data_IF_394009374807
#
_entry.id   IF_394009374807
#
_cell.length_a   1.000
_cell.length_b   1.000
_cell.length_c   1.000
_cell.angle_alpha   90.00
_cell.angle_beta   90.00
_cell.angle_gamma   90.00
#
_symmetry.space_group_name_H-M   'P 1'
#
loop_
_entity.id
_entity.type
_entity.pdbx_description
1 polymer ?
#
# COMPACT_ATOMS: atom_id res chain seq x y z
N UNK A 1 -11.07 -12.35 -13.47
CA UNK A 1 -10.01 -12.99 -13.38
C UNK A 1 -9.10 -12.20 -11.84
N UNK A 2 -9.37 -12.84 -10.34
CA UNK A 2 -8.89 -11.79 -9.42
C UNK A 2 -7.62 -11.31 -9.63
N UNK A 3 -6.38 -12.58 -9.89
CA UNK A 3 -4.77 -12.04 -10.35
C UNK A 3 -5.24 -11.05 -10.75
N UNK A 4 -4.06 -9.58 -10.44
CA UNK A 4 -3.71 -8.80 -11.14
C UNK A 4 -2.96 -8.48 -12.49
N UNK A 5 -2.50 -9.67 -12.77
CA UNK A 5 -1.43 -10.12 -13.90
C UNK A 5 -1.49 -11.86 -14.33
N UNK A 6 -1.12 -12.15 -15.32
CA UNK A 6 -1.12 -13.82 -15.31
C UNK A 6 -0.12 -14.04 -14.94
N UNK A 7 -0.68 -15.47 -14.27
CA UNK A 7 0.33 -16.01 -13.23
C UNK A 7 1.04 -17.33 -13.79
N UNK A 8 2.68 -17.36 -13.53
CA UNK A 8 3.08 -18.46 -14.12
C UNK A 8 3.08 -19.04 -13.12
N UNK A 9 3.37 -20.53 -13.85
CA UNK A 9 3.63 -22.04 -12.43
C UNK A 9 4.20 -21.79 -12.21
N UNK A 10 5.63 -21.19 -11.60
CA UNK A 10 5.97 -21.38 -10.83
C UNK A 10 5.32 -20.36 -9.41
N UNK A 11 4.95 -19.79 -9.83
CA UNK A 11 3.91 -18.64 -8.46
C UNK A 11 3.03 -19.21 -8.32
N UNK A 12 2.05 -19.88 -8.91
CA UNK A 12 1.33 -21.40 -8.24
C UNK A 12 1.50 -22.13 -7.35
N UNK A 13 3.00 -23.01 -8.02
CA UNK A 13 3.78 -23.89 -7.17
C UNK A 13 3.94 -23.51 -5.66
N UNK A 14 4.46 -21.84 -5.75
CA UNK A 14 4.90 -21.75 -4.08
C UNK A 14 4.14 -20.96 -3.82
N UNK A 15 3.00 -20.74 -4.02
CA UNK A 15 1.69 -20.49 -3.67
C UNK A 15 0.84 -21.54 -2.57
N UNK A 16 1.06 -22.26 -3.50
CA UNK A 16 0.34 -24.08 -3.26
C UNK A 16 1.03 -24.10 -1.81
N UNK A 17 2.84 -24.10 -1.32
CA UNK A 17 2.69 -24.52 -0.32
C UNK A 17 2.44 -23.82 1.09
N UNK A 18 1.84 -22.71 0.91
CA UNK A 18 1.45 -21.77 2.38
C UNK A 18 -0.25 -22.33 2.53
N UNK A 19 -0.06 -22.92 3.77
CA UNK A 19 -0.80 -22.78 4.64
C UNK A 19 -1.50 -21.85 5.11
N UNK A 20 -2.45 -21.03 4.73
CA UNK A 20 -3.03 -19.96 5.40
C UNK A 20 -3.34 -20.19 7.10
N UNK A 21 -3.96 -21.30 7.39
CA UNK A 21 -4.77 -21.49 8.65
C UNK A 21 -3.49 -21.54 9.47
N UNK A 22 -2.29 -22.32 9.56
CA UNK A 22 -1.16 -22.51 10.36
C UNK A 22 -0.38 -21.45 10.30
N UNK A 23 -0.25 -20.76 9.14
CA UNK A 23 0.87 -19.43 8.49
C UNK A 23 2.14 -20.45 8.87
N UNK A 24 2.32 -21.48 7.78
CA UNK A 24 3.07 -22.36 7.57
C UNK A 24 3.80 -22.85 6.02
N UNK A 25 4.83 -23.17 6.18
CA UNK A 25 5.34 -23.38 4.41
C UNK A 25 5.56 -24.68 4.37
N UNK A 26 4.14 -25.69 4.35
CA UNK A 26 4.55 -26.72 3.57
C UNK A 26 4.78 -27.89 2.56
N UNK A 27 6.27 -27.79 2.77
CA UNK A 27 6.95 -28.47 1.39
C UNK A 27 6.83 -30.09 0.92
N UNK A 28 5.34 -30.48 1.83
CA UNK A 28 5.13 -32.17 1.65
C UNK A 28 4.13 -32.10 0.92
N UNK A 29 3.17 -30.95 0.84
CA UNK A 29 1.91 -30.66 0.04
C UNK A 29 1.92 -30.06 -1.57
N UNK A 30 2.90 -30.02 -1.82
CA UNK A 30 3.47 -29.41 -3.05
C UNK A 30 3.72 -30.75 -3.89
N UNK A 31 2.80 -30.99 -5.23
CA UNK A 31 2.99 -32.13 -6.21
C UNK A 31 4.47 -31.80 -7.20
N UNK A 32 5.09 -32.72 -6.46
CA UNK A 32 6.78 -33.36 -6.40
C UNK A 32 7.48 -32.64 -7.89
N UNK A 33 6.14 -32.26 -8.76
CA UNK A 33 6.53 -31.95 -10.20
C UNK A 33 5.56 -31.03 -11.01
N UNK A 34 5.91 -30.07 -11.44
CA UNK A 34 4.92 -29.05 -11.81
C UNK A 34 4.08 -29.54 -13.04
N UNK A 35 4.61 -30.77 -13.79
CA UNK A 35 3.45 -31.62 -14.75
C UNK A 35 2.60 -32.36 -13.87
N UNK A 36 2.55 -32.29 -12.47
CA UNK A 36 1.42 -33.31 -11.75
C UNK A 36 0.35 -31.99 -11.35
N UNK A 37 1.01 -30.84 -11.38
CA UNK A 37 -0.41 -29.88 -10.61
C UNK A 37 -1.12 -30.19 -11.65
N UNK A 38 -0.76 -30.08 -13.45
CA UNK A 38 -1.52 -29.52 -14.42
C UNK A 38 -2.30 -30.95 -14.70
N UNK A 39 -1.82 -32.10 -14.76
CA UNK A 39 -2.14 -33.35 -14.74
C UNK A 39 -3.65 -33.17 -14.33
N UNK A 40 -3.52 -32.83 -12.76
CA UNK A 40 -4.24 -33.08 -11.65
C UNK A 40 -5.96 -31.91 -12.05
N UNK A 41 -5.49 -30.76 -12.48
CA UNK A 41 -6.15 -29.80 -12.45
C UNK A 41 -6.82 -30.38 -13.85
N UNK A 42 -5.98 -31.01 -14.61
CA UNK A 42 -6.80 -31.51 -16.54
C UNK A 42 -7.41 -30.70 -17.36
N UNK A 43 -8.58 -31.01 -17.48
CA UNK A 43 -8.91 -29.57 -18.76
C UNK A 43 -9.79 -28.66 -18.07
N UNK A 44 -9.18 -28.31 -16.75
CA UNK A 44 -10.05 -27.24 -16.29
C UNK A 44 -8.73 -25.93 -16.11
N UNK A 45 -7.79 -25.89 -16.82
CA UNK A 45 -6.26 -25.71 -16.65
C UNK A 45 -5.49 -25.37 -18.14
N UNK A 46 -5.51 -23.93 -18.49
CA UNK A 46 -4.30 -24.26 -19.78
C UNK A 46 -3.82 -23.10 -19.73
N UNK A 47 -2.62 -24.44 -19.71
CA UNK A 47 -0.53 -23.96 -19.39
C UNK A 47 0.12 -23.54 -21.12
N UNK A 48 0.78 -22.21 -21.14
CA UNK A 48 1.51 -21.88 -22.15
C UNK A 48 2.53 -22.20 -21.39
N UNK A 49 3.05 -23.00 -22.60
CA UNK A 49 4.65 -23.21 -22.24
C UNK A 49 5.39 -22.35 -22.77
N UNK A 50 5.42 -21.29 -24.20
CA UNK A 50 6.58 -20.34 -24.39
C UNK A 50 6.29 -19.16 -22.65
N UNK A 51 5.18 -18.59 -22.57
CA UNK A 51 4.94 -17.81 -21.37
C UNK A 51 5.00 -17.68 -19.99
N UNK A 52 4.85 -19.57 -19.87
CA UNK A 52 4.86 -20.18 -18.37
C UNK A 52 2.98 -20.12 -17.63
N UNK A 53 2.62 -18.93 -18.61
CA UNK A 53 1.41 -18.49 -17.65
C UNK A 53 0.27 -19.71 -17.79
N UNK A 54 -0.28 -19.88 -16.72
CA UNK A 54 -1.80 -21.03 -16.03
C UNK A 54 -2.61 -19.88 -16.61
N UNK A 55 -3.86 -20.21 -16.95
CA UNK A 55 -5.26 -19.93 -16.79
C UNK A 55 -6.20 -20.81 -17.41
N UNK A 56 -7.52 -20.47 -16.76
CA UNK A 56 -8.37 -21.64 -16.88
C UNK A 56 -8.83 -21.51 -18.38
N UNK A 57 -9.08 -22.74 -18.78
CA UNK A 57 -8.88 -23.52 -20.38
C UNK A 57 -10.44 -22.37 -20.95
N UNK A 58 -11.49 -22.17 -20.57
CA UNK A 58 -12.57 -21.73 -21.06
C UNK A 58 -13.38 -20.88 -20.34
N UNK A 59 -13.96 -19.63 -20.45
CA UNK A 59 -15.17 -18.62 -19.74
C UNK A 59 -16.36 -19.53 -18.71
N UNK A 60 -16.96 -20.96 -19.66
CA UNK A 60 -17.37 -21.37 -18.33
C UNK A 60 -17.18 -22.17 -17.57
N UNK A 61 -15.36 -22.90 -17.45
CA UNK A 61 -14.90 -23.40 -16.49
C UNK A 61 -15.26 -22.05 -15.18
N UNK A 62 -14.69 -20.96 -15.38
CA UNK A 62 -14.91 -19.65 -14.29
C UNK A 62 -16.55 -19.57 -14.31
N UNK A 63 -17.59 -19.87 -14.95
CA UNK A 63 -18.75 -19.59 -14.43
C UNK A 63 -19.22 -20.95 -13.79
N UNK A 64 -19.00 -22.14 -13.77
CA UNK A 64 -19.41 -23.11 -13.03
C UNK A 64 -18.34 -23.21 -11.52
N UNK A 65 -17.26 -22.83 -11.54
CA UNK A 65 -16.77 -22.69 -10.12
C UNK A 65 -17.44 -21.37 -9.69
N UNK A 66 -17.89 -20.39 -10.10
CA UNK A 66 -18.30 -19.20 -9.61
C UNK A 66 -20.08 -19.40 -9.40
N UNK A 67 -20.67 -20.44 -9.72
CA UNK A 67 -22.15 -20.73 -10.18
C UNK A 67 -22.67 -21.06 -8.58
N UNK A 68 -23.94 -20.72 -8.65
CA UNK A 68 -24.78 -21.02 -7.74
C UNK A 68 -24.32 -22.75 -6.88
N UNK A 69 -24.86 -23.61 -8.50
CA UNK A 69 -25.07 -25.01 -8.88
C UNK A 69 -23.93 -25.74 -7.70
N UNK A 70 -22.51 -24.90 -8.05
CA UNK A 70 -21.31 -25.52 -7.26
C UNK A 70 -21.21 -25.41 -6.10
N UNK A 71 -22.01 -24.32 -5.24
CA UNK A 71 -21.87 -23.43 -4.42
C UNK A 71 -23.16 -24.54 -3.10
N UNK A 72 -24.44 -24.82 -3.82
CA UNK A 72 -25.06 -25.78 -3.52
C UNK A 72 -24.61 -27.62 -3.56
N UNK A 73 -23.70 -27.66 -4.46
CA UNK A 73 -23.46 -29.35 -4.67
C UNK A 73 -22.32 -29.53 -4.15
N UNK A 74 -21.06 -28.78 -4.33
CA UNK A 74 -19.71 -28.91 -3.47
C UNK A 74 -18.98 -28.11 -3.75
N UNK A 75 -19.51 -27.51 -1.95
CA UNK A 75 -19.44 -26.25 -1.45
C UNK A 75 -17.53 -26.05 -1.50
N UNK A 76 -16.42 -27.15 -1.42
CA UNK A 76 -15.29 -27.19 -1.28
C UNK A 76 -14.72 -27.17 -2.23
N UNK A 77 -15.27 -26.57 -3.71
CA UNK A 77 -14.81 -26.15 -5.22
C UNK A 77 -15.51 -25.13 -5.32
N UNK A 78 -16.38 -23.95 -4.39
CA UNK A 78 -16.94 -23.13 -4.65
C UNK A 78 -15.95 -21.98 -4.32
N UNK A 79 -15.50 -21.43 -5.65
CA UNK A 79 -14.58 -19.78 -5.23
C UNK A 79 -14.77 -19.05 -4.86
N UNK A 80 -16.23 -18.69 -4.57
CA UNK A 80 -16.90 -17.37 -4.07
C UNK A 80 -16.90 -16.35 -5.21
N UNK A 81 -17.34 -14.85 -4.64
CA UNK A 81 -17.31 -13.98 -4.90
C UNK A 81 -16.13 -13.51 -5.52
N UNK A 82 -16.25 -12.87 -6.56
CA UNK A 82 -14.60 -12.20 -6.93
C UNK A 82 -13.69 -11.23 -5.71
N UNK A 83 -15.08 -10.58 -4.74
CA UNK A 83 -14.27 -10.30 -3.23
C UNK A 83 -13.37 -11.38 -2.38
N UNK A 84 -13.98 -12.48 -2.80
CA UNK A 84 -13.21 -13.38 -2.28
C UNK A 84 -12.14 -14.27 -2.39
N UNK A 85 -11.82 -14.22 -3.73
CA UNK A 85 -10.72 -14.40 -4.48
C UNK A 85 -9.49 -13.21 -4.62
N UNK A 86 -9.83 -11.89 -4.03
CA UNK A 86 -8.98 -11.07 -3.92
C UNK A 86 -8.74 -11.16 -2.76
N UNK A 87 -9.40 -11.64 -1.91
CA UNK A 87 -9.06 -11.41 -0.39
C UNK A 87 -8.07 -12.79 -0.08
N UNK A 88 -8.13 -13.74 -0.60
CA UNK A 88 -7.70 -14.87 -0.47
C UNK A 88 -6.05 -14.87 -1.04
N UNK A 89 -6.04 -13.81 -2.37
CA UNK A 89 -4.80 -13.63 -2.81
C UNK A 89 -3.76 -12.51 -1.97
N UNK A 90 -4.89 -11.74 -1.44
CA UNK A 90 -3.95 -10.40 -0.38
C UNK A 90 -3.39 -11.34 0.66
N UNK A 91 -4.41 -12.53 1.92
CA UNK A 91 -4.02 -12.79 2.73
C UNK A 91 -2.43 -13.90 2.37
N UNK A 92 -2.78 -14.82 1.36
CA UNK A 92 -1.78 -15.28 0.56
C UNK A 92 -0.39 -14.56 0.73
N UNK A 93 -0.35 -13.29 -0.29
CA UNK A 93 0.74 -12.61 -0.37
C UNK A 93 1.45 -12.04 1.05
N UNK A 94 0.57 -11.87 1.83
CA UNK A 94 0.39 -11.32 3.40
C UNK A 94 1.30 -12.61 4.06
N UNK A 95 0.83 -13.61 4.30
CA UNK A 95 1.37 -14.64 4.48
C UNK A 95 2.49 -15.04 4.22
N UNK A 96 2.71 -14.86 3.11
CA UNK A 96 4.04 -15.18 2.21
C UNK A 96 5.20 -14.56 2.65
N UNK A 97 5.05 -13.44 2.91
CA UNK A 97 5.79 -12.69 3.44
C UNK A 97 6.05 -12.41 4.61
N UNK A 98 5.71 -12.58 5.26
CA UNK A 98 5.85 -13.14 7.10
C UNK A 98 6.72 -14.48 7.01
N UNK A 99 6.46 -14.88 6.06
CA UNK A 99 7.20 -16.79 6.21
C UNK A 99 8.91 -16.45 5.51
N UNK A 100 8.36 -16.01 4.02
CA UNK A 100 9.78 -16.16 3.48
C UNK A 100 11.14 -15.99 4.21
N UNK A 101 11.91 -16.46 4.42
CA UNK A 101 13.23 -16.00 4.77
C UNK A 101 13.21 -16.35 5.84
N UNK A 102 12.26 -17.32 6.96
CA UNK A 102 13.08 -17.87 8.10
C UNK A 102 13.53 -18.43 7.81
N UNK A 103 14.91 -18.82 8.36
CA UNK A 103 16.03 -20.18 8.08
C UNK A 103 14.43 -20.73 8.79
N UNK A 104 14.57 -22.00 7.38
CA UNK A 104 14.17 -23.12 7.70
C UNK A 104 14.99 -23.87 8.87
N UNK A 105 15.22 -23.90 10.42
CA UNK A 105 15.60 -24.33 11.03
C UNK A 105 14.86 -26.07 10.86
N UNK A 106 16.44 -26.75 10.09
CA UNK A 106 15.67 -28.06 9.76
C UNK A 106 15.00 -29.14 10.37
N UNK A 107 13.83 -28.98 10.87
CA UNK A 107 13.31 -29.21 12.02
C UNK A 107 13.32 -30.72 11.75
N UNK A 108 14.55 -31.70 12.00
CA UNK A 108 14.54 -33.00 12.16
C UNK A 108 14.00 -33.42 13.34
N UNK A 109 13.17 -32.67 13.94
CA UNK A 109 13.33 -33.30 15.33
C UNK A 109 11.72 -33.13 15.81
N UNK A 110 11.18 -34.60 15.48
CA UNK A 110 9.17 -34.48 15.98
C UNK A 110 8.81 -33.48 17.10
N UNK A 111 7.64 -33.15 16.36
CA UNK A 111 6.88 -32.12 17.24
C UNK A 111 6.50 -32.77 18.98
N UNK A 112 6.20 -32.22 19.61
CA UNK A 112 4.56 -31.79 20.19
C UNK A 112 4.50 -30.18 20.40
N UNK A 113 2.87 -30.63 20.00
CA UNK A 113 2.14 -29.69 19.79
C UNK A 113 2.82 -27.88 20.38
N UNK A 114 2.93 -27.41 19.64
CA UNK A 114 3.08 -25.72 19.62
C UNK A 114 1.76 -25.22 19.94
N UNK A 115 1.14 -24.54 20.95
CA UNK A 115 0.39 -23.44 20.81
C UNK A 115 1.33 -21.93 21.07
N UNK A 116 1.01 -21.08 20.05
CA UNK A 116 2.10 -20.22 20.30
C UNK A 116 2.46 -19.29 21.12
N UNK A 117 3.30 -19.65 21.95
CA UNK A 117 3.30 -18.50 23.26
C UNK A 117 4.55 -18.18 22.54
N UNK A 118 4.40 -16.76 22.40
CA UNK A 118 5.57 -15.65 21.69
C UNK A 118 6.64 -15.63 22.70
N UNK A 119 6.83 -16.82 23.28
CA UNK A 119 8.14 -16.14 24.13
C UNK A 119 9.72 -17.41 23.76
N UNK A 120 9.70 -17.62 22.34
CA UNK A 120 11.26 -17.87 22.53
C UNK A 120 12.01 -16.98 22.01
N UNK A 121 12.82 -17.07 22.93
CA UNK A 121 14.08 -16.69 23.25
C UNK A 121 15.18 -16.39 21.73
N UNK A 122 14.98 -15.10 21.27
CA UNK A 122 15.62 -14.88 19.91
C UNK A 122 17.69 -15.30 20.43
N UNK A 123 18.00 -16.12 20.10
CA UNK A 123 19.03 -16.45 19.62
C UNK A 123 19.67 -15.29 19.15
N UNK A 124 20.91 -14.59 19.63
CA UNK A 124 21.86 -13.67 19.30
C UNK A 124 22.40 -13.95 17.78
N UNK A 125 22.32 -12.92 17.39
CA UNK A 125 22.41 -12.80 15.31
C UNK A 125 24.01 -13.01 15.19
N UNK A 126 23.96 -14.57 14.62
CA UNK A 126 25.53 -15.03 14.17
C UNK A 126 24.75 -13.89 12.84
N UNK A 127 25.69 -13.57 11.57
CA UNK A 127 25.57 -12.49 10.97
C UNK A 127 25.16 -13.79 9.86
N UNK A 128 23.98 -14.29 9.53
CA UNK A 128 23.60 -14.99 8.88
C UNK A 128 23.72 -13.99 6.95
N UNK A 129 23.97 -14.91 6.16
CA UNK A 129 24.67 -14.72 5.07
C UNK A 129 23.27 -14.49 4.15
N UNK A 130 22.92 -13.25 4.15
CA UNK A 130 21.56 -13.22 3.06
C UNK A 130 21.56 -13.65 1.85
N UNK A 131 20.89 -14.49 1.39
CA UNK A 131 20.78 -15.23 -0.08
C UNK A 131 20.44 -14.16 -0.91
N UNK A 132 21.58 -13.40 -2.02
CA UNK A 132 21.23 -12.71 -2.76
C UNK A 132 20.37 -12.87 -3.96
N UNK A 133 19.77 -14.34 -4.14
CA UNK A 133 18.51 -14.76 -4.53
C UNK A 133 17.50 -14.64 -4.37
N UNK A 134 17.22 -13.87 -3.35
CA UNK A 134 15.48 -13.80 -2.63
C UNK A 134 14.59 -12.71 -3.75
N UNK A 135 14.95 -12.43 -4.13
CA UNK A 135 14.03 -11.70 -5.80
C UNK A 135 14.10 -12.39 -6.96
N UNK A 136 14.95 -13.70 -6.82
CA UNK A 136 14.68 -14.69 -8.00
C UNK A 136 13.44 -15.68 -7.23
N UNK A 137 13.04 -15.10 -6.59
CA UNK A 137 11.20 -15.53 -5.69
C UNK A 137 10.13 -15.13 -6.23
N UNK A 138 9.35 -16.15 -7.51
CA UNK A 138 8.66 -15.39 -7.93
C UNK A 138 7.42 -15.09 -7.59
N UNK A 139 6.71 -15.59 -6.39
CA UNK A 139 5.86 -15.35 -5.80
C UNK A 139 6.32 -13.96 -4.60
N UNK A 140 7.52 -13.73 -4.06
CA UNK A 140 7.85 -12.59 -3.46
C UNK A 140 7.76 -11.81 -4.33
N UNK A 141 8.26 -11.65 -5.80
CA UNK A 141 7.99 -10.43 -6.71
C UNK A 141 6.37 -10.08 -6.46
N UNK A 142 5.79 -10.97 -7.12
CA UNK A 142 4.44 -10.81 -7.08
C UNK A 142 3.11 -9.96 -5.65
N UNK A 143 3.92 -10.68 -4.81
CA UNK A 143 2.90 -10.31 -3.04
C UNK A 143 4.03 -8.90 -2.83
N UNK A 144 4.91 -8.58 -3.11
CA UNK A 144 5.19 -6.75 -3.36
C UNK A 144 4.95 -6.31 -3.92
N UNK A 145 4.56 -6.41 -5.42
CA UNK A 145 4.40 -5.10 -6.22
C UNK A 145 2.72 -5.61 -6.26
N UNK A 146 2.05 -6.46 -6.47
CA UNK A 146 0.59 -6.42 -6.54
C UNK A 146 -0.09 -7.40 -5.42
N UNK A 147 0.40 -7.51 -4.39
CA UNK A 147 -0.48 -8.23 -3.02
C UNK A 147 -1.35 -7.74 -2.43
N UNK A 148 -0.91 -6.70 -2.12
CA UNK A 148 -1.35 -5.12 -1.72
C UNK A 148 -2.62 -4.33 -2.31
N UNK A 149 -2.52 -4.72 -3.85
CA UNK A 149 -3.57 -3.90 -4.36
C UNK A 149 -4.92 -4.86 -4.50
N UNK A 150 -4.40 -6.05 -4.25
CA UNK A 150 -5.86 -6.50 -3.86
C UNK A 150 -6.96 -6.34 -2.94
N UNK A 151 -6.28 -5.27 -1.83
CA UNK A 151 -7.36 -4.83 -1.07
C UNK A 151 -7.90 -3.62 -1.37
N UNK A 152 -8.14 -3.33 -2.79
CA UNK A 152 -9.05 -2.46 -3.16
C UNK A 152 -9.81 -3.03 -3.61
N UNK A 153 -10.13 -4.34 -4.04
CA UNK A 153 -11.22 -4.74 -4.51
C UNK A 153 -12.20 -5.85 -2.93
N UNK A 154 -12.02 -5.14 -1.74
CA UNK A 154 -12.90 -5.70 -0.52
C UNK A 154 -13.44 -4.61 -0.19
N UNK A 155 -14.62 -5.00 0.00
CA UNK A 155 -15.49 -4.60 1.15
C UNK A 155 -15.42 -4.65 2.36
N UNK A 156 -16.94 -4.63 3.10
CA UNK A 156 -16.63 -4.52 4.56
C UNK A 156 -16.15 -5.51 5.56
N UNK A 157 -16.71 -6.76 4.86
CA UNK A 157 -17.09 -8.12 5.27
C UNK A 157 -15.91 -9.04 5.29
N UNK A 158 -14.29 -8.02 4.82
CA UNK A 158 -13.30 -8.89 4.91
C UNK A 158 -12.34 -8.86 5.96
N UNK A 159 -13.09 -8.50 6.82
CA UNK A 159 -11.97 -8.05 8.19
C UNK A 159 -10.58 -9.26 8.62
N UNK A 160 -10.92 -10.80 8.22
CA UNK A 160 -9.48 -11.57 8.44
C UNK A 160 -8.76 -10.94 7.54
N UNK A 161 -8.42 -10.19 6.45
CA UNK A 161 -6.80 -9.40 6.36
C UNK A 161 -5.91 -8.82 7.40
N UNK A 162 -7.26 -7.98 8.03
CA UNK A 162 -6.46 -7.29 9.80
C UNK A 162 -5.32 -8.29 10.21
N UNK A 163 -5.87 -9.19 10.42
CA UNK A 163 -5.26 -10.37 11.23
C UNK A 163 -3.99 -10.42 10.82
N UNK A 164 -3.81 -10.55 9.22
CA UNK A 164 -2.56 -11.31 8.18
C UNK A 164 -1.86 -9.82 8.14
N UNK A 165 -2.41 -8.30 8.42
CA UNK A 165 -2.03 -7.37 8.45
C UNK A 165 -1.13 -7.07 9.17
N UNK A 166 -1.65 -6.98 10.87
CA UNK A 166 -1.12 -7.19 12.31
C UNK A 166 0.52 -8.26 11.96
N UNK A 167 -0.05 -9.57 11.56
CA UNK A 167 1.22 -11.11 11.78
C UNK A 167 2.30 -10.50 10.92
N UNK A 168 2.36 -9.07 9.30
CA UNK A 168 3.26 -8.84 8.60
C UNK A 168 3.49 -7.72 9.33
N UNK A 169 3.12 -6.96 9.99
CA UNK A 169 3.72 -5.84 10.67
C UNK A 169 4.52 -6.06 11.76
N UNK A 170 4.42 -7.41 12.56
CA UNK A 170 4.57 -7.76 13.64
C UNK A 170 6.10 -8.15 13.24
N UNK A 171 6.16 -9.14 12.19
CA UNK A 171 7.02 -10.02 11.42
C UNK A 171 7.93 -8.55 10.90
N UNK A 172 7.54 -8.04 10.49
CA UNK A 172 8.62 -6.27 9.76
C UNK A 172 8.99 -5.54 10.80
N UNK A 173 8.79 -5.62 12.36
CA UNK A 173 8.95 -4.91 13.33
C UNK A 173 10.14 -6.05 14.47
N UNK A 174 9.53 -8.03 14.08
CA UNK A 174 10.78 -8.30 14.56
C UNK A 174 12.52 -8.60 13.51
N UNK A 175 11.82 -8.12 12.50
CA UNK A 175 13.23 -8.34 11.98
C UNK A 175 13.44 -7.45 10.71
N UNK A 176 13.78 -6.04 11.10
CA UNK A 176 14.16 -5.11 10.76
C UNK A 176 15.43 -4.64 9.42
N UNK A 177 16.27 -5.57 10.06
CA UNK A 177 17.49 -5.63 9.07
C UNK A 177 17.18 -6.54 7.55
N UNK A 178 16.05 -7.43 7.63
CA UNK A 178 15.85 -8.15 6.43
C UNK A 178 14.83 -7.56 6.15
N UNK A 179 13.94 -6.19 6.13
CA UNK A 179 13.43 -5.48 5.84
C UNK A 179 13.41 -4.57 4.83
N UNK A 180 14.70 -3.79 5.61
CA UNK A 180 15.97 -3.11 4.94
C UNK A 180 16.84 -3.76 3.75
N UNK A 181 16.81 -5.03 3.50
CA UNK A 181 18.14 -5.37 2.46
C UNK A 181 16.78 -5.91 1.42
N UNK A 182 15.43 -6.28 1.76
CA UNK A 182 14.51 -6.61 0.77
C UNK A 182 14.27 -5.37 -0.24
N UNK A 183 14.36 -4.26 0.97
CA UNK A 183 13.77 -2.95 0.15
C UNK A 183 15.24 -2.68 -0.81
N UNK A 184 16.15 -2.77 -0.13
CA UNK A 184 17.71 -2.34 -0.81
C UNK A 184 17.43 -3.04 -1.88
N UNK A 185 17.38 -4.32 -2.16
CA UNK A 185 17.15 -5.11 -3.80
C UNK A 185 15.92 -4.71 -4.34
N UNK A 186 14.81 -4.04 -3.55
CA UNK A 186 14.10 -3.95 -4.90
C UNK A 186 14.10 -2.26 -5.21
N UNK A 187 15.23 -1.31 -4.74
CA UNK A 187 15.73 -0.11 -4.71
C UNK A 187 15.76 -0.23 -6.48
N UNK A 188 16.99 -0.85 -6.84
CA UNK A 188 17.88 -1.39 -7.61
C UNK A 188 16.51 -1.84 -9.12
N UNK A 189 15.29 -2.14 -8.75
CA UNK A 189 14.73 -3.07 -9.72
C UNK A 189 13.66 -1.78 -9.83
N UNK A 190 13.57 -1.57 -11.85
CA UNK A 190 12.84 -0.50 -12.43
C UNK A 190 11.58 -0.88 -11.58
N UNK A 191 10.55 -1.99 -11.43
CA UNK A 191 9.40 -2.01 -11.50
C UNK A 191 9.42 -1.46 -10.10
N UNK A 192 9.89 -1.60 -8.93
CA UNK A 192 9.82 -0.86 -7.64
C UNK A 192 10.00 0.86 -7.28
N UNK A 193 11.35 1.18 -8.72
CA UNK A 193 11.91 2.50 -8.25
C UNK A 193 11.06 3.84 -8.02
N UNK A 194 9.77 3.51 -8.69
CA UNK A 194 8.39 5.02 -8.70
C UNK A 194 7.23 4.32 -7.03
N UNK A 195 7.56 2.93 -6.98
CA UNK A 195 6.51 2.21 -6.18
C UNK A 195 7.12 1.74 -4.75
N UNK A 196 6.99 2.44 -3.68
CA UNK A 196 6.60 1.71 -2.79
C UNK A 196 7.20 0.89 -1.39
N UNK A 197 8.67 1.03 -1.62
CA UNK A 197 9.86 0.86 -0.22
C UNK A 197 9.32 1.92 0.46
N UNK A 198 8.40 1.69 1.43
CA UNK A 198 8.14 2.76 2.67
C UNK A 198 9.90 2.15 3.52
N UNK A 199 10.05 2.62 4.81
CA UNK A 199 11.08 2.53 5.79
C UNK A 199 9.72 1.44 6.59
N UNK A 200 9.19 0.42 6.18
CA UNK A 200 8.00 -0.58 6.77
C UNK A 200 8.71 -0.70 7.80
N UNK A 201 9.97 -1.27 8.40
CA UNK A 201 10.32 -1.52 9.40
C UNK A 201 10.66 0.35 10.68
N UNK A 202 10.14 1.26 9.85
CA UNK A 202 9.57 2.24 10.57
C UNK A 202 9.42 2.45 11.75
N UNK A 203 9.45 2.29 13.20
CA UNK A 203 8.31 2.30 14.06
C UNK A 203 7.75 3.68 13.98
N UNK A 204 8.02 4.80 13.24
CA UNK A 204 7.06 6.18 13.20
C UNK A 204 6.12 5.76 12.07
N UNK A 205 6.00 4.91 11.31
CA UNK A 205 5.26 4.72 10.32
C UNK A 205 4.04 4.07 11.06
N UNK A 206 3.13 3.95 10.52
CA UNK A 206 1.52 2.79 11.29
C UNK A 206 1.92 2.46 9.35
N UNK A 207 2.46 0.82 9.59
CA UNK A 207 2.17 0.32 8.72
C UNK A 207 0.59 -0.36 8.22
N UNK A 208 -0.37 -0.40 9.09
CA UNK A 208 -1.67 -0.69 8.40
C UNK A 208 -1.90 0.49 7.71
N UNK A 209 -2.56 1.51 8.40
CA UNK A 209 -2.40 2.64 7.58
C UNK A 209 -2.34 2.92 6.72
N UNK A 210 -0.73 3.04 6.70
CA UNK A 210 -0.33 3.28 5.21
C UNK A 210 -0.82 2.63 4.27
N UNK A 211 -0.22 0.96 4.31
CA UNK A 211 -0.92 -0.05 3.34
C UNK A 211 -2.61 0.04 3.12
N UNK A 212 -3.42 0.27 3.87
CA UNK A 212 -4.89 0.68 3.59
C UNK A 212 -5.38 1.57 2.61
N UNK A 213 -4.72 3.37 3.22
CA UNK A 213 -4.59 4.12 2.20
C UNK A 213 -4.34 4.02 1.03
N UNK A 214 -3.05 3.19 0.63
CA UNK A 214 -2.18 3.13 -0.65
C UNK A 214 -3.13 2.33 -1.49
N UNK A 215 -3.58 1.30 -0.68
CA UNK A 215 -3.89 0.21 -1.75
C UNK A 215 -5.01 -0.28 -1.13
N UNK A 216 -5.91 -0.09 -0.40
CA UNK A 216 -7.15 -0.20 0.51
C UNK A 216 -8.63 0.54 -0.55
N UNK A 217 -9.47 0.07 -0.40
CA UNK A 217 -10.72 0.69 -0.58
C UNK A 217 -11.39 1.50 0.14
N UNK A 218 -12.09 2.75 0.14
CA UNK A 218 -12.57 3.49 1.09
C UNK A 218 -13.32 2.93 2.45
N UNK A 219 -13.94 1.77 1.98
CA UNK A 219 -15.06 1.08 2.89
C UNK A 219 -13.96 -0.08 3.58
N UNK A 220 -12.97 -0.43 2.66
CA UNK A 220 -12.18 -1.14 3.88
C UNK A 220 -11.50 -0.91 4.72
N UNK A 221 -11.00 0.93 4.51
CA UNK A 221 -10.08 1.22 5.46
C UNK A 221 -11.43 1.92 6.73
N UNK A 222 -12.62 2.47 6.09
CA UNK A 222 -13.25 2.51 7.06
C UNK A 222 -13.84 1.71 8.43
N UNK A 223 -13.53 0.30 7.51
CA UNK A 223 -13.99 -0.76 8.41
C UNK A 223 -12.83 -1.53 9.53
N UNK A 224 -11.70 -1.09 9.24
CA UNK A 224 -10.42 -1.06 9.65
C UNK A 224 -10.92 -0.24 11.09
N UNK A 225 -11.18 1.06 10.84
CA UNK A 225 -11.56 2.34 11.83
C UNK A 225 -12.23 2.00 12.40
N UNK A 226 -13.37 1.28 12.46
CA UNK A 226 -14.35 0.19 13.19
C UNK A 226 -13.83 -0.30 14.48
N UNK A 227 -12.50 -1.34 13.84
CA UNK A 227 -12.02 -2.29 14.92
C UNK A 227 -10.99 -1.81 15.75
N UNK A 228 -9.96 -0.96 15.25
CA UNK A 228 -9.12 -0.23 15.85
C UNK A 228 -9.17 0.88 15.97
N UNK A 229 -8.53 1.99 16.80
CA UNK A 229 -8.71 3.39 17.35
C UNK A 229 -8.01 3.88 16.79
N UNK A 230 -7.89 5.19 16.24
CA UNK A 230 -7.08 6.03 15.25
C UNK A 230 -6.08 6.77 16.57
N UNK A 231 -5.53 5.87 17.26
CA UNK A 231 -4.69 6.23 18.08
C UNK A 231 -3.19 6.56 17.57
N UNK A 232 -2.68 7.73 17.86
CA UNK A 232 -1.42 7.85 16.74
C UNK A 232 -0.56 7.51 17.10
N UNK A 233 -0.16 6.66 16.51
CA UNK A 233 1.65 6.28 16.86
C UNK A 233 2.21 7.40 16.97
N UNK A 234 3.29 7.56 17.90
CA UNK A 234 4.17 9.15 18.11
C UNK A 234 4.83 8.94 16.58
N UNK A 235 4.21 10.36 15.48
CA UNK A 235 4.89 10.97 14.51
C UNK A 235 3.99 10.21 13.40
N UNK A 236 3.39 9.41 13.38
CA UNK A 236 2.05 9.19 12.31
C UNK A 236 0.76 10.03 12.29
N UNK A 237 0.76 10.60 11.50
CA UNK A 237 -0.34 11.35 10.87
C UNK A 237 -1.03 10.55 9.34
N UNK A 238 -2.00 9.70 9.55
CA UNK A 238 -2.24 9.10 8.20
C UNK A 238 -3.14 9.84 7.14
N UNK A 239 -3.53 10.99 7.54
CA UNK A 239 -3.77 12.46 6.64
C UNK A 239 -2.68 12.54 5.60
N UNK A 240 -1.15 12.47 6.43
CA UNK A 240 -0.01 12.70 5.24
C UNK A 240 -0.03 11.42 4.09
N UNK A 241 -0.85 10.61 4.64
CA UNK A 241 -0.60 9.69 3.48
C UNK A 241 -1.20 9.85 2.81
N UNK A 242 -2.62 9.66 3.09
CA UNK A 242 -4.11 10.21 2.27
C UNK A 242 -3.55 11.67 0.95
N UNK A 243 -3.06 12.43 1.81
CA UNK A 243 -2.47 13.58 0.92
C UNK A 243 -1.46 13.46 -0.22
N UNK A 244 -0.42 12.53 0.00
CA UNK A 244 0.60 12.12 -0.75
C UNK A 244 0.54 11.26 -1.72
N UNK A 245 -0.35 10.45 -1.78
CA UNK A 245 -0.96 9.49 -2.60
C UNK A 245 -2.22 10.19 -3.33
N UNK A 246 -2.80 11.38 -2.91
CA UNK A 246 -3.80 12.36 -3.41
C UNK A 246 -5.52 11.45 -3.63
N UNK A 247 -5.67 10.84 -2.15
CA UNK A 247 -6.48 10.10 -2.12
C UNK A 247 -7.88 10.88 -0.77
N UNK A 248 -8.33 11.70 -1.51
CA UNK A 248 -9.49 12.78 -1.15
C UNK A 248 -10.35 11.62 -0.68
N UNK A 249 -11.14 10.94 -0.61
CA UNK A 249 -12.20 9.96 -0.05
C UNK A 249 -11.57 9.40 1.24
N UNK A 250 -10.05 8.67 1.14
CA UNK A 250 -9.83 7.86 2.34
C UNK A 250 -9.21 9.50 3.46
N UNK A 251 -9.28 11.03 2.77
CA UNK A 251 -8.87 11.52 3.83
C UNK A 251 -10.00 11.74 4.66
N UNK A 252 -11.23 11.70 3.81
CA UNK A 252 -12.43 12.40 4.36
C UNK A 252 -12.95 11.60 5.37
N UNK A 253 -12.61 10.03 5.00
CA UNK A 253 -12.95 9.26 6.41
C UNK A 253 -12.17 9.39 7.29
N UNK A 254 -10.83 9.86 7.05
CA UNK A 254 -9.87 9.65 8.03
C UNK A 254 -10.40 11.19 9.14
N UNK A 255 -10.79 12.29 8.32
CA UNK A 255 -11.00 13.43 8.92
C UNK A 255 -12.38 13.04 9.86
N UNK A 256 -13.73 12.45 9.55
CA UNK A 256 -15.05 12.42 9.79
C UNK A 256 -14.28 11.08 11.67
N UNK A 257 -13.61 10.44 11.54
CA UNK A 257 -13.36 9.62 12.50
C UNK A 257 -12.04 10.52 13.17
N UNK A 258 -12.52 11.95 12.92
CA UNK A 258 -10.85 12.64 14.25
C UNK A 258 -9.74 12.66 13.86
N UNK A 259 -9.41 12.31 12.58
CA UNK A 259 -7.88 12.41 12.38
C UNK A 259 -7.92 13.96 12.34
N UNK A 260 -6.36 13.70 13.53
CA UNK A 260 -5.90 15.94 13.42
C UNK A 260 -5.63 16.02 12.82
N UNK A 261 -6.29 17.30 11.83
CA UNK A 261 -5.36 17.72 10.43
C UNK A 261 -4.62 18.88 10.54
N UNK A 262 -3.98 19.40 12.40
CA UNK A 262 -3.04 20.44 12.31
C UNK A 262 -1.84 19.61 12.91
N UNK A 263 -1.52 18.35 13.40
CA UNK A 263 -0.85 17.28 13.54
C UNK A 263 0.19 16.69 12.58
N UNK A 264 1.63 17.21 12.57
CA UNK A 264 2.51 16.70 11.77
C UNK A 264 2.78 14.84 11.44
N UNK A 265 3.36 15.06 10.37
CA UNK A 265 3.52 13.32 10.39
C UNK A 265 4.67 13.02 9.34
N UNK A 266 4.86 11.84 9.30
CA UNK A 266 6.26 11.60 8.78
C UNK A 266 5.44 11.22 7.07
N UNK A 267 6.21 11.33 6.09
CA UNK A 267 6.16 11.12 4.83
C UNK A 267 7.28 9.79 4.62
N UNK A 268 7.02 8.63 3.94
CA UNK A 268 8.18 7.67 3.51
C UNK A 268 8.69 8.25 2.35
N UNK A 269 9.91 8.55 1.59
CA UNK A 269 9.93 8.97 0.26
C UNK A 269 9.96 9.78 -0.06
N UNK A 270 10.05 10.93 0.57
CA UNK A 270 9.77 12.25 0.09
C UNK A 270 10.87 13.49 0.19
N UNK A 271 11.98 12.58 0.94
CA UNK A 271 13.30 13.14 1.14
C UNK A 271 14.66 12.22 0.79
N UNK A 272 15.19 12.59 -0.44
CA UNK A 272 16.13 11.95 -1.68
C UNK A 272 17.28 12.00 -0.89
N UNK A 273 17.38 12.27 0.66
CA UNK A 273 18.66 12.62 0.82
C UNK A 273 18.47 12.18 2.72
N UNK A 274 17.17 11.00 2.89
CA UNK A 274 17.91 10.11 4.01
C UNK A 274 17.07 11.23 5.44
N UNK A 275 16.88 12.59 5.22
CA UNK A 275 16.07 13.16 6.16
C UNK A 275 14.86 13.51 5.95
N UNK A 276 14.06 12.33 7.25
CA UNK A 276 13.08 12.51 6.97
C UNK A 276 12.30 13.81 7.68
N UNK A 277 11.39 14.29 6.31
CA UNK A 277 10.89 15.56 6.78
C UNK A 277 9.34 14.98 6.85
N UNK A 278 9.04 15.84 8.14
CA UNK A 278 7.85 15.76 8.74
C UNK A 278 7.10 17.11 8.66
N UNK A 279 5.96 16.71 7.50
CA UNK A 279 5.12 17.87 6.98
C UNK A 279 3.66 17.52 7.67
N UNK A 280 2.91 19.10 7.75
CA UNK A 280 1.30 18.91 7.51
C UNK A 280 0.51 18.27 6.22
N UNK A 281 -0.04 17.82 6.51
CA UNK A 281 -1.23 17.39 5.24
C UNK A 281 -1.31 18.88 4.34
N UNK A 282 -1.60 19.66 5.02
CA UNK A 282 -1.94 20.77 3.58
C UNK A 282 -0.65 21.16 3.35
N UNK A 283 0.65 20.91 3.61
CA UNK A 283 1.85 21.27 3.02
C UNK A 283 1.80 20.14 1.64
N UNK A 284 1.68 18.83 2.00
CA UNK A 284 1.73 18.04 1.24
C UNK A 284 1.06 18.35 0.42
N UNK A 285 -0.34 18.45 0.50
CA UNK A 285 -1.35 18.95 -0.74
C UNK A 285 -0.71 19.83 -1.90
N UNK A 286 -0.34 20.77 -1.53
CA UNK A 286 0.07 22.41 -1.70
C UNK A 286 1.45 21.59 -2.80
N UNK A 287 2.41 20.82 -2.57
CA UNK A 287 3.62 20.06 -2.85
C UNK A 287 3.16 18.79 -4.08
N UNK A 288 2.00 18.82 -3.89
CA UNK A 288 1.21 17.30 -4.37
C UNK A 288 0.58 18.33 -5.68
N UNK A 289 0.44 19.40 -5.47
CA UNK A 289 -0.77 20.20 -6.64
C UNK A 289 -2.09 19.63 -6.24
N UNK A 290 -2.54 18.64 -4.99
CA UNK A 290 -3.99 18.29 -5.03
C UNK A 290 -5.25 18.82 -4.35
N UNK A 291 -5.80 20.13 -5.30
CA UNK A 291 -6.67 20.96 -5.80
C UNK A 291 -7.25 20.31 -4.46
N UNK A 292 -8.41 18.77 -4.76
CA UNK A 292 -9.52 18.68 -3.70
C UNK A 292 -9.10 18.38 -2.26
N UNK A 293 -7.86 17.96 -2.13
CA UNK A 293 -7.26 17.60 -0.80
C UNK A 293 -6.97 18.92 -0.45
N UNK A 294 -6.42 19.99 -0.34
CA UNK A 294 -6.44 21.33 -0.16
C UNK A 294 -7.97 21.89 0.43
N UNK A 295 -8.19 21.95 -0.77
CA UNK A 295 -10.14 22.82 -0.69
C UNK A 295 -11.22 21.89 0.87
N UNK A 296 -10.45 20.40 0.93
CA UNK A 296 -11.08 19.66 1.88
C UNK A 296 -10.36 20.16 3.19
N UNK A 297 -9.04 20.17 3.24
CA UNK A 297 -8.54 20.14 4.30
C UNK A 297 -8.39 21.76 4.81
N UNK A 298 -8.56 22.79 4.15
CA UNK A 298 -9.03 23.72 4.81
C UNK A 298 -10.06 24.26 5.54
N UNK A 299 -11.19 23.40 5.03
CA UNK A 299 -12.56 23.55 5.63
C UNK A 299 -12.58 21.96 6.97
N UNK A 300 -11.68 21.83 6.87
CA UNK A 300 -11.04 21.06 8.36
C UNK A 300 -10.66 22.00 9.33
N UNK A 301 -10.54 23.06 8.64
CA UNK A 301 -9.61 24.01 9.55
C UNK A 301 -7.80 23.60 9.79
N UNK A 302 -7.54 23.34 8.82
CA UNK A 302 -5.80 22.99 8.82
C UNK A 302 -5.70 24.63 8.70
N UNK A 303 -4.30 24.83 9.26
CA UNK A 303 -3.42 25.61 10.22
C UNK A 303 -2.47 25.89 8.33
N UNK A 304 -2.43 27.21 7.93
CA UNK A 304 -1.53 27.38 6.69
C UNK A 304 -0.27 28.28 6.94
N UNK A 305 0.49 26.97 7.06
CA UNK A 305 2.15 27.26 7.71
C UNK A 305 2.79 28.50 7.26
N UNK A 306 3.39 29.47 7.12
CA UNK A 306 4.18 30.43 6.92
C UNK A 306 5.19 29.75 5.32
N UNK A 307 5.72 29.04 5.63
CA UNK A 307 6.52 28.05 4.56
C UNK A 307 5.74 27.79 3.32
N UNK A 308 4.47 27.70 3.10
CA UNK A 308 3.33 27.27 1.76
C UNK A 308 3.51 28.75 1.08
N UNK A 309 3.29 30.25 1.99
CA UNK A 309 3.28 31.01 1.15
C UNK A 309 5.14 31.22 0.56
N UNK A 310 5.59 31.03 0.57
CA UNK A 310 7.12 31.11 0.49
C UNK A 310 7.14 30.13 -1.38
N UNK A 311 6.54 29.09 -0.74
CA UNK A 311 6.53 27.82 -1.82
C UNK A 311 5.15 28.22 -2.86
N UNK A 312 4.44 28.88 -2.40
CA UNK A 312 3.67 29.05 -3.33
C UNK A 312 4.05 30.47 -4.37
N UNK A 313 4.80 31.26 -3.93
CA UNK A 313 5.37 32.75 -4.39
C UNK A 313 6.71 32.00 -5.30
N UNK A 314 7.42 31.15 -5.09
CA UNK A 314 8.61 30.52 -5.20
C UNK A 314 8.60 29.99 -6.72
N UNK A 315 9.01 30.90 -8.11
CA UNK A 315 9.16 30.61 -9.19
C UNK A 315 9.45 29.29 -9.39
N UNK A 316 10.14 27.93 -8.84
CA UNK A 316 10.79 27.06 -8.87
C UNK A 316 9.91 25.43 -8.50
N UNK A 317 8.26 26.31 -7.96
CA UNK A 317 7.48 25.63 -7.86
C UNK A 317 5.92 25.82 -8.26
N UNK A 318 5.54 25.28 -9.10
CA UNK A 318 4.38 25.11 -9.99
C UNK A 318 2.97 24.85 -9.13
N UNK A 319 2.77 26.22 -8.44
CA UNK A 319 1.30 25.73 -7.42
C UNK A 319 0.05 26.21 -8.19
N UNK A 320 -0.97 25.11 -8.57
CA UNK A 320 -2.02 25.73 -9.37
C UNK A 320 -2.50 26.63 -8.56
N UNK A 321 -3.22 27.79 -10.03
CA UNK A 321 -3.79 29.00 -9.16
C UNK A 321 -5.05 28.69 -8.61
N UNK A 322 -5.46 27.61 -8.89
CA UNK A 322 -6.86 27.24 -7.72
C UNK A 322 -6.57 27.23 -6.41
N UNK A 323 -5.50 26.47 -6.10
CA UNK A 323 -4.52 26.46 -5.03
C UNK A 323 -4.53 27.82 -4.12
N UNK A 324 -3.84 27.94 -4.68
CA UNK A 324 -2.98 29.62 -4.41
C UNK A 324 -4.47 30.46 -4.24
N UNK A 325 -5.43 30.73 -4.64
CA UNK A 325 -6.86 31.33 -4.17
C UNK A 325 -7.42 30.71 -2.96
N UNK A 326 -7.37 29.32 -2.90
CA UNK A 326 -7.82 28.95 -1.85
C UNK A 326 -7.30 29.18 -0.42
N UNK A 327 -5.92 29.23 -0.69
CA UNK A 327 -5.03 29.66 0.28
C UNK A 327 -5.39 31.59 0.93
N UNK A 328 -5.33 31.95 -0.51
CA UNK A 328 -5.33 33.05 -0.30
C UNK A 328 -7.27 33.68 0.92
N UNK A 329 -8.00 32.92 0.89
CA UNK A 329 -9.28 32.83 1.42
C UNK A 329 -8.93 32.53 2.94
N UNK A 330 -7.77 32.01 3.39
CA UNK A 330 -7.42 32.53 5.09
C UNK A 330 -6.85 33.59 4.91
N UNK A 331 -6.84 33.75 6.69
CA UNK A 331 -6.93 35.34 6.94
C UNK A 331 -5.10 35.04 7.54
N UNK A 332 -4.81 33.90 7.64
CA UNK A 332 -3.39 33.56 7.82
C UNK A 332 -2.79 33.92 6.75
N UNK A 333 -2.98 33.63 5.19
CA UNK A 333 -2.31 33.66 4.37
C UNK A 333 -2.56 35.61 3.77
N UNK A 334 -3.83 36.21 3.94
CA UNK A 334 -3.98 37.83 3.86
C UNK A 334 -2.97 38.46 4.46
N UNK A 335 -2.87 38.22 5.81
CA UNK A 335 -1.86 38.92 6.68
C UNK A 335 -0.66 38.71 6.10
N UNK A 336 -0.21 37.53 5.65
CA UNK A 336 1.40 37.73 5.17
C UNK A 336 1.77 38.17 3.93
N UNK A 337 0.36 37.95 3.46
CA UNK A 337 0.71 38.41 1.94
C UNK A 337 0.54 40.07 2.09
N UNK A 338 -0.40 40.93 2.82
CA UNK A 338 -0.13 41.95 3.41
C UNK A 338 1.37 42.48 3.49
N UNK A 339 1.92 41.74 4.79
CA UNK A 339 2.94 42.39 5.21
C UNK A 339 4.32 41.81 4.13
N UNK A 340 4.61 41.07 3.39
CA UNK A 340 5.42 41.12 1.99
C UNK A 340 5.33 42.20 1.64
N UNK A 341 4.12 42.52 1.01
CA UNK A 341 4.05 43.10 0.32
C UNK A 341 3.99 44.45 0.48
N UNK A 342 4.15 45.26 1.36
CA UNK A 342 4.85 46.38 2.23
C UNK A 342 6.32 46.66 1.55
N UNK A 343 6.81 45.12 1.61
CA UNK A 343 8.48 44.84 1.09
C UNK A 343 8.43 44.75 -0.12
N UNK A 344 7.67 44.23 -0.65
CA UNK A 344 7.66 44.17 -2.21
C UNK A 344 6.53 43.64 -3.15
N UNK A 345 5.63 45.11 -3.63
CA UNK A 345 4.64 45.04 -3.68
C UNK A 345 4.72 44.25 -5.32
N UNK A 346 5.46 44.06 -6.14
CA UNK A 346 5.22 43.58 -7.17
C UNK A 346 5.17 41.72 -7.09
N UNK A 347 5.02 41.15 -5.83
CA UNK A 347 4.94 39.77 -5.53
C UNK A 347 3.49 40.13 -5.66
N UNK A 348 2.39 39.92 -5.23
CA UNK A 348 0.86 39.96 -5.93
C UNK A 348 0.61 40.26 -7.22
N UNK A 349 1.50 41.46 -8.02
CA UNK A 349 1.41 41.31 -9.46
C UNK A 349 1.70 40.05 -9.80
N UNK A 350 2.94 39.49 -9.25
CA UNK A 350 3.60 38.38 -9.93
C UNK A 350 2.65 36.94 -9.42
N UNK A 351 2.18 36.74 -8.53
CA UNK A 351 0.88 35.82 -8.11
C UNK A 351 0.01 36.11 -9.38
N UNK A 352 -0.62 37.11 -9.27
CA UNK A 352 -2.15 37.80 -10.21
C UNK A 352 -1.89 37.59 -11.81
N UNK A 353 -0.46 38.18 -12.46
CA UNK A 353 -0.44 38.50 -13.69
C UNK A 353 0.33 37.26 -14.65
N UNK A 354 -0.57 37.03 -15.35
CA UNK A 354 0.04 36.16 -16.46
C UNK A 354 0.44 34.89 -16.70
N UNK A 355 0.90 34.64 -15.82
CA UNK A 355 2.04 33.47 -16.25
C UNK A 355 1.22 31.87 -15.75
N UNK A 356 -0.33 32.13 -15.31
CA UNK A 356 -1.13 31.51 -15.05
C UNK A 356 -2.24 31.30 -15.83
N UNK A 357 -3.04 32.59 -16.36
CA UNK A 357 -3.47 32.50 -17.21
C UNK A 357 -3.45 31.63 -18.72
N UNK A 358 -2.09 31.22 -18.75
CA UNK A 358 -1.86 30.58 -20.12
C UNK A 358 -1.89 28.85 -19.72
N UNK A 359 -2.05 28.30 -18.09
CA UNK A 359 -1.73 26.86 -17.61
C UNK A 359 -3.46 26.87 -17.42
N UNK A 360 -4.14 27.48 -16.65
CA UNK A 360 -5.58 27.16 -16.58
C UNK A 360 -6.36 26.40 -17.61
N UNK A 361 -5.65 26.99 -19.07
CA UNK A 361 -6.16 26.05 -20.62
C UNK A 361 -5.63 25.03 -20.70
N UNK A 362 -4.27 24.72 -20.41
CA UNK A 362 -3.91 23.25 -20.30
C UNK A 362 -4.30 21.92 -19.29
N UNK A 363 -5.03 22.79 -17.86
CA UNK A 363 -5.61 21.51 -17.08
C UNK A 363 -7.07 21.41 -17.26
N UNK A 364 -7.34 22.34 -17.92
CA UNK A 364 -8.93 21.89 -18.92
C UNK A 364 -9.11 20.88 -19.74
N UNK A 365 -7.81 21.08 -20.41
CA UNK A 365 -7.91 20.41 -21.58
C UNK A 365 -7.34 18.87 -20.85
N UNK A 366 -6.80 18.57 -19.90
CA UNK A 366 -5.94 17.81 -19.22
C UNK A 366 -7.29 16.78 -18.82
N UNK A 367 -8.28 17.26 -17.83
CA UNK A 367 -9.30 16.98 -17.27
C UNK A 367 -10.49 16.37 -18.34
N UNK A 368 -10.31 16.61 -19.54
CA UNK A 368 -11.78 16.07 -20.20
C UNK A 368 -10.97 14.94 -21.08
N UNK A 369 -9.82 14.39 -20.68
CA UNK A 369 -9.58 13.24 -21.59
C UNK A 369 -9.37 11.86 -20.10
#
# INVERSE_FOLDING_TARGET
MAALQPLNLSFIMEALKIDLERRTLDDDIVPTHEIGLLDVCGSLVMHNVETDIVSLSHFSVKEYLMGDLICGQLPQYYIGSQEYAHEQLARLCMCYLSLVGHPQESVKNKCPSIRLTVNAAISTEAAESFDTNLLSQPLLRYALSRGFNHLHYLGLDHGLVFCDMKALEYHIQQCPRRWQQIRDSLSTDSEFRYYYAPHWSDPRHDFILYILICFGSVSLLDRYLDCDDLAPKAGTNPLVYATHFNEAQHAQVLLSRGARVNDIGCVAGLSGYGQESQYLPLEVAVKKSAVELVDLLLAAESRVPEKLFQTSVSPATRVPLRIIRSLLRTDEFAEWAIDQCQNKPWLLHELLSQRYAKWEQDDLVTMTR
#
